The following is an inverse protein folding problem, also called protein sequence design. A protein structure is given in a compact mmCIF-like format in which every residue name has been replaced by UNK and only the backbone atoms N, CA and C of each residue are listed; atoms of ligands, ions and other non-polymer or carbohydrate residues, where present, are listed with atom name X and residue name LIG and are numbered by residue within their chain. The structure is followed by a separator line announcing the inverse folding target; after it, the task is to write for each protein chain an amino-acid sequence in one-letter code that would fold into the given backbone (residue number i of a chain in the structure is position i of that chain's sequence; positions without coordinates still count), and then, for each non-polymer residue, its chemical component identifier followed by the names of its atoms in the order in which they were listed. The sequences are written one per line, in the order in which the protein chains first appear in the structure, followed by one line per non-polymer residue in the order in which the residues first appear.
data_IF_102725636716
#
_entry.id   IF_102725636716
#
_cell.length_a   1.000
_cell.length_b   1.000
_cell.length_c   1.000
_cell.angle_alpha   90.00
_cell.angle_beta   90.00
_cell.angle_gamma   90.00
#
_symmetry.space_group_name_H-M   'P 1'
#
loop_
_entity.id
_entity.type
_entity.pdbx_description
1 polymer ?
#
# COMPACT_ATOMS: atom_id res chain seq x y z
N UNK A 1 24.89 11.81 15.45
CA UNK A 1 24.55 13.03 15.00
C UNK A 1 26.32 14.04 14.41
N UNK A 2 26.02 14.99 13.89
CA UNK A 2 27.56 15.54 13.30
C UNK A 2 28.17 16.10 14.76
N UNK A 3 27.14 16.52 15.80
CA UNK A 3 27.54 17.25 16.64
C UNK A 3 28.71 16.09 17.54
N UNK A 4 28.00 14.67 18.00
CA UNK A 4 28.80 14.14 18.49
C UNK A 4 30.23 13.62 17.94
N UNK A 5 30.47 13.53 16.61
CA UNK A 5 31.13 13.37 15.65
C UNK A 5 32.56 13.90 16.08
N UNK A 6 32.21 15.70 15.85
CA UNK A 6 32.73 16.80 15.94
C UNK A 6 33.19 16.79 17.40
N UNK A 7 32.35 16.33 18.57
CA UNK A 7 33.07 16.59 19.62
C UNK A 7 33.99 15.22 20.22
N UNK A 8 34.21 14.39 19.23
CA UNK A 8 34.96 12.81 19.22
C UNK A 8 34.40 12.06 20.51
N UNK A 9 32.93 12.18 20.65
CA UNK A 9 31.73 11.59 21.86
C UNK A 9 31.47 10.13 21.24
N UNK A 10 30.79 9.62 22.04
CA UNK A 10 29.67 8.68 21.59
C UNK A 10 28.29 9.32 21.22
N UNK A 11 27.40 8.96 20.65
CA UNK A 11 25.75 9.61 20.25
C UNK A 11 25.23 9.37 21.91
N UNK A 12 25.50 8.38 22.85
CA UNK A 12 24.73 8.21 23.96
C UNK A 12 25.26 9.15 24.49
N UNK A 13 26.45 9.35 24.91
CA UNK A 13 27.21 10.50 25.70
C UNK A 13 26.46 11.84 25.39
N UNK A 14 26.75 11.81 24.13
CA UNK A 14 26.10 13.39 23.63
C UNK A 14 24.42 13.55 23.97
N UNK A 15 24.20 12.64 23.59
CA UNK A 15 22.30 12.48 24.14
C UNK A 15 22.24 13.15 25.26
N UNK A 16 23.20 12.11 26.40
CA UNK A 16 22.94 12.54 28.11
C UNK A 16 22.87 13.43 28.35
N UNK A 17 24.38 14.24 28.04
CA UNK A 17 24.43 15.48 28.50
C UNK A 17 23.53 16.50 27.80
N UNK A 18 23.40 16.74 26.55
CA UNK A 18 22.18 17.50 26.00
C UNK A 18 21.00 18.13 26.15
N UNK A 19 20.77 16.91 26.79
CA UNK A 19 19.12 16.74 27.63
C UNK A 19 19.64 17.87 29.07
N UNK A 20 20.55 17.53 29.74
CA UNK A 20 20.71 18.28 30.71
C UNK A 20 21.07 19.77 30.95
N UNK A 21 21.67 20.15 29.91
CA UNK A 21 21.85 21.91 29.24
C UNK A 21 20.91 22.57 29.12
N UNK A 22 20.72 23.67 30.00
CA UNK A 22 19.18 24.73 29.16
C UNK A 22 20.20 25.70 28.83
N UNK A 23 20.09 26.14 27.34
CA UNK A 23 19.75 27.27 26.51
C UNK A 23 19.40 28.84 27.60
N UNK A 24 20.26 29.35 27.64
CA UNK A 24 19.56 30.61 29.23
C UNK A 24 19.57 31.73 28.33
N UNK A 25 19.31 31.79 26.87
CA UNK A 25 18.79 32.66 26.34
C UNK A 25 17.13 32.34 25.84
N UNK A 26 16.68 30.66 25.44
CA UNK A 26 15.77 30.03 25.02
C UNK A 26 15.17 29.58 26.15
N UNK A 27 15.64 29.02 27.34
CA UNK A 27 15.30 28.03 28.48
C UNK A 27 15.09 27.15 27.81
N UNK A 28 15.29 26.36 27.01
CA UNK A 28 15.23 25.46 26.10
C UNK A 28 16.55 24.47 26.23
N UNK A 29 16.76 23.24 26.40
CA UNK A 29 17.75 22.45 26.41
C UNK A 29 18.60 21.97 24.86
N UNK A 30 19.78 21.66 24.87
CA UNK A 30 20.63 21.89 23.85
C UNK A 30 19.81 20.85 23.24
N UNK A 31 19.79 19.76 23.25
CA UNK A 31 18.75 18.40 22.68
C UNK A 31 17.40 18.84 21.89
N UNK A 32 16.70 20.05 22.37
CA UNK A 32 15.47 20.76 21.64
C UNK A 32 15.66 21.31 20.26
N UNK A 33 17.08 22.49 20.88
CA UNK A 33 17.31 23.41 20.23
C UNK A 33 17.80 22.60 19.02
N UNK A 34 18.65 21.62 18.85
CA UNK A 34 19.15 20.55 17.68
C UNK A 34 18.38 19.52 17.16
N UNK A 35 16.90 19.74 17.56
CA UNK A 35 16.28 18.97 16.81
C UNK A 35 15.70 19.01 15.72
N UNK A 36 16.69 18.76 14.42
CA UNK A 36 16.25 18.55 13.08
C UNK A 36 14.68 19.24 13.08
N UNK A 37 14.46 20.01 12.27
CA UNK A 37 12.48 20.12 11.92
C UNK A 37 13.13 19.66 10.52
N UNK A 38 13.44 18.78 10.31
CA UNK A 38 13.23 17.27 9.45
C UNK A 38 13.10 16.00 10.20
N UNK A 39 13.33 15.91 11.29
CA UNK A 39 13.36 14.82 11.90
C UNK A 39 12.02 14.44 12.26
N UNK A 40 11.77 13.15 13.13
CA UNK A 40 10.42 12.09 13.46
C UNK A 40 10.06 13.29 13.88
N UNK A 41 8.61 13.43 13.31
CA UNK A 41 7.44 14.56 13.82
C UNK A 41 7.10 15.84 13.39
N UNK A 42 8.14 16.03 12.39
CA UNK A 42 7.97 17.14 11.12
C UNK A 42 7.30 16.30 10.48
N UNK A 43 5.61 16.33 10.24
CA UNK A 43 4.76 16.27 9.37
C UNK A 43 5.50 16.80 8.24
N UNK A 44 6.33 16.07 7.51
CA UNK A 44 6.96 16.32 5.80
C UNK A 44 5.85 16.69 5.22
N UNK A 45 5.44 18.29 4.47
CA UNK A 45 4.49 18.14 4.04
C UNK A 45 4.11 17.05 3.09
N UNK A 46 3.63 16.47 3.55
CA UNK A 46 3.00 14.79 2.49
C UNK A 46 2.72 15.57 1.15
N UNK A 47 3.81 15.68 0.49
CA UNK A 47 3.72 15.91 -0.95
C UNK A 47 2.76 14.38 -1.05
N UNK A 48 1.20 14.84 -0.91
CA UNK A 48 0.78 14.07 -1.87
C UNK A 48 0.53 14.29 -2.78
N UNK A 49 1.65 13.49 -3.55
CA UNK A 49 1.92 12.96 -5.20
C UNK A 49 0.46 12.83 -5.11
N UNK A 50 -0.45 13.53 -5.60
CA UNK A 50 -1.58 13.51 -6.11
C UNK A 50 -1.43 12.54 -7.18
N UNK A 51 -1.41 11.95 -7.14
CA UNK A 51 -0.75 10.47 -7.72
C UNK A 51 -0.76 11.06 -9.11
N UNK A 52 0.65 10.51 -9.42
CA UNK A 52 0.75 10.74 -11.22
C UNK A 52 0.18 10.69 -12.18
N UNK A 53 -0.79 9.79 -11.50
CA UNK A 53 -1.84 9.57 -12.42
C UNK A 53 -3.18 9.98 -12.30
N UNK A 54 -4.21 10.55 -12.77
CA UNK A 54 -5.45 10.71 -12.33
C UNK A 54 -6.03 9.30 -12.35
N UNK A 55 -7.19 8.84 -11.25
CA UNK A 55 -7.63 7.95 -11.31
C UNK A 55 -8.41 7.39 -12.17
N UNK A 56 -8.96 8.69 -12.92
CA UNK A 56 -9.80 7.82 -13.48
C UNK A 56 -9.50 7.49 -15.33
N UNK A 57 -7.33 7.71 -15.14
CA UNK A 57 -7.31 7.73 -16.46
C UNK A 57 -6.61 6.05 -16.05
N UNK A 58 -6.21 5.92 -14.87
CA UNK A 58 -6.62 4.36 -14.15
C UNK A 58 -7.30 3.43 -14.88
N UNK A 59 -8.76 4.00 -14.32
CA UNK A 59 -9.59 3.33 -14.50
C UNK A 59 -10.19 3.25 -16.35
N UNK A 60 -9.80 3.87 -17.01
CA UNK A 60 -9.83 3.91 -18.43
C UNK A 60 -8.75 2.97 -18.88
N UNK A 61 -7.95 2.29 -18.41
CA UNK A 61 -6.69 1.38 -18.31
C UNK A 61 -5.45 1.73 -18.76
N UNK A 62 -5.54 2.86 -18.96
CA UNK A 62 -3.63 3.84 -19.31
C UNK A 62 -2.84 3.13 -18.92
N UNK A 63 -3.08 2.46 -17.75
CA UNK A 63 -1.78 2.52 -17.14
C UNK A 63 -1.64 1.39 -15.98
N UNK A 64 -1.46 0.04 -17.14
CA UNK A 64 -1.50 -1.91 -17.03
C UNK A 64 -0.62 -1.91 -15.76
N UNK A 65 0.45 -1.18 -15.41
CA UNK A 65 1.73 -1.41 -14.61
C UNK A 65 0.98 -0.64 -12.84
N UNK A 66 -0.24 -0.03 -12.72
CA UNK A 66 -0.36 0.76 -12.09
C UNK A 66 -0.48 -0.12 -10.94
N UNK A 67 -0.43 -0.26 -9.80
CA UNK A 67 -0.18 -1.14 -8.40
C UNK A 67 -1.42 -1.30 -8.12
N UNK A 68 -1.95 -2.82 -7.85
CA UNK A 68 -3.04 -2.78 -7.06
C UNK A 68 -3.51 -2.58 -6.21
N UNK A 69 -2.48 -2.86 -5.13
CA UNK A 69 -2.36 -2.36 -3.61
C UNK A 69 -2.80 -0.77 -3.58
N UNK A 70 -2.25 0.05 -4.29
CA UNK A 70 -2.53 1.76 -4.63
C UNK A 70 -3.63 1.69 -5.01
N UNK A 71 -4.26 1.12 -6.21
CA UNK A 71 -5.42 1.16 -6.94
C UNK A 71 -6.66 1.31 -5.85
N UNK A 72 -6.70 -0.15 -5.20
CA UNK A 72 -7.54 -0.36 -4.27
C UNK A 72 -7.45 0.76 -3.36
N UNK A 73 -6.44 1.24 -2.53
CA UNK A 73 -6.40 2.62 -1.45
C UNK A 73 -7.23 3.56 -1.98
N UNK A 74 -7.26 4.02 -3.34
CA UNK A 74 -7.32 5.17 -3.98
C UNK A 74 -9.22 4.57 -4.07
N UNK A 75 -9.00 3.77 -5.11
CA UNK A 75 -11.24 3.49 -4.68
C UNK A 75 -11.73 3.53 -3.55
N UNK A 76 -11.35 2.93 -2.93
CA UNK A 76 -11.70 2.89 -0.90
C UNK A 76 -11.98 4.81 -1.03
N UNK A 77 -10.63 5.22 -0.82
CA UNK A 77 -10.81 6.85 -0.73
C UNK A 77 -11.98 7.47 -2.01
N UNK A 78 -12.30 7.14 -2.66
CA UNK A 78 -13.17 7.91 -3.85
C UNK A 78 -14.43 7.30 -4.49
N UNK A 79 -14.48 6.33 -3.95
CA UNK A 79 -15.57 5.10 -4.37
C UNK A 79 -16.63 5.98 -4.96
N UNK A 80 -17.43 7.31 -4.36
CA UNK A 80 -18.42 8.10 -4.63
C UNK A 80 -18.38 9.22 -5.76
N UNK A 81 -17.01 9.34 -6.01
CA UNK A 81 -16.24 10.04 -6.89
C UNK A 81 -16.20 9.77 -8.36
N UNK A 82 -15.72 8.20 -8.21
CA UNK A 82 -15.47 7.54 -9.59
C UNK A 82 -16.81 6.23 -9.84
N UNK A 83 -18.13 6.66 -8.85
CA UNK A 83 -19.20 5.69 -8.98
C UNK A 83 -18.86 4.03 -8.61
N UNK A 84 -17.95 3.71 -7.72
CA UNK A 84 -17.47 2.24 -7.64
C UNK A 84 -18.03 1.85 -6.16
N UNK A 85 -18.78 1.00 -6.05
CA UNK A 85 -19.64 0.19 -5.02
C UNK A 85 -18.60 -0.04 -3.95
N UNK A 86 -18.66 0.53 -2.68
CA UNK A 86 -17.65 -0.09 -1.74
C UNK A 86 -18.85 -0.83 -1.13
N UNK A 87 -18.64 -2.12 -1.50
CA UNK A 87 -19.42 -4.04 -0.95
C UNK A 87 -19.43 -4.24 -1.72
N UNK A 88 -19.19 -5.65 -1.26
CA UNK A 88 -18.96 -6.71 -2.20
C UNK A 88 -19.35 -6.54 -3.30
N UNK A 89 -19.43 -7.07 -4.42
CA UNK A 89 -19.86 -7.38 -5.40
C UNK A 89 -21.22 -8.43 -5.98
N UNK A 90 -20.42 -9.82 -5.03
CA UNK A 90 -21.66 -11.29 -4.90
C UNK A 90 -22.28 -11.75 -4.17
N UNK A 91 -22.21 -10.98 -2.81
CA UNK A 91 -23.38 -11.11 -1.61
C UNK A 91 -23.61 -9.84 -1.18
N UNK A 92 -22.99 -8.42 -1.87
CA UNK A 92 -23.77 -7.07 -1.02
C UNK A 92 -23.00 -6.79 0.54
N UNK A 93 -21.84 -7.90 1.26
CA UNK A 93 -21.42 -7.23 2.36
C UNK A 93 -20.55 -6.14 2.56
N UNK A 94 -21.02 -5.09 3.52
CA UNK A 94 -20.50 -3.97 3.08
C UNK A 94 -20.21 -3.46 4.96
N UNK A 95 -20.17 -4.13 6.06
CA UNK A 95 -20.31 -4.39 7.20
C UNK A 95 -19.17 -3.47 7.84
N UNK A 96 -19.06 -2.56 8.59
CA UNK A 96 -17.46 -2.42 9.21
C UNK A 96 -16.94 -3.33 9.94
N UNK A 97 -15.62 -3.44 10.08
CA UNK A 97 -14.94 -4.01 11.17
C UNK A 97 -14.61 -3.00 12.89
N UNK A 98 -15.01 -3.53 13.44
CA UNK A 98 -15.30 -3.41 14.93
C UNK A 98 -13.67 -2.34 14.67
N UNK A 99 -12.59 -2.60 14.95
CA UNK A 99 -11.23 -2.60 15.28
C UNK A 99 -10.54 -1.54 14.49
N UNK A 100 -11.25 -1.43 12.84
CA UNK A 100 -10.06 0.08 12.42
C UNK A 100 -11.66 0.15 11.55
N UNK A 101 -13.25 0.22 11.38
CA UNK A 101 -14.15 1.04 11.20
C UNK A 101 -13.74 0.34 9.39
N UNK A 102 -12.84 -0.37 9.09
CA UNK A 102 -12.92 -0.58 7.44
C UNK A 102 -13.71 -1.79 7.27
N UNK A 103 -13.83 -1.71 5.66
CA UNK A 103 -15.15 -2.82 5.13
C UNK A 103 -13.84 -3.91 4.65
N UNK A 104 -14.01 -5.40 5.17
CA UNK A 104 -12.64 -6.18 4.80
C UNK A 104 -13.00 -6.83 3.21
N UNK A 105 -12.62 -5.66 2.13
CA UNK A 105 -13.15 -6.68 1.02
C UNK A 105 -11.78 -6.13 -0.03
N UNK A 106 -11.66 -6.83 -0.98
CA UNK A 106 -10.65 -7.37 -2.25
C UNK A 106 -10.64 -6.84 -3.38
N UNK A 107 -9.84 -6.09 -3.62
CA UNK A 107 -9.96 -6.09 -4.95
C UNK A 107 -9.77 -6.89 -5.89
N UNK A 108 -10.84 -7.29 -7.05
CA UNK A 108 -10.65 -8.52 -7.91
C UNK A 108 -10.81 -8.03 -9.25
N UNK A 109 -9.76 -8.83 -9.47
CA UNK A 109 -10.29 -8.30 -11.53
C UNK A 109 -10.62 -9.67 -11.99
N UNK A 110 -12.24 -9.47 -12.66
CA UNK A 110 -12.81 -10.41 -12.77
C UNK A 110 -12.27 -11.40 -14.61
N UNK A 111 -11.23 -10.46 -15.25
CA UNK A 111 -10.58 -11.41 -16.34
C UNK A 111 -9.47 -12.27 -15.86
N UNK A 112 -9.25 -11.89 -14.38
CA UNK A 112 -7.82 -12.79 -14.30
C UNK A 112 -7.02 -11.90 -15.00
N UNK A 113 -6.58 -11.21 -15.52
CA UNK A 113 -5.36 -9.78 -16.19
C UNK A 113 -5.69 -9.19 -14.88
N UNK A 114 -4.25 -9.09 -14.42
CA UNK A 114 -3.74 -7.93 -13.57
C UNK A 114 -3.53 -6.74 -13.78
N UNK A 115 -3.49 -6.66 -15.42
CA UNK A 115 -2.91 -5.57 -15.95
C UNK A 115 -3.98 -4.77 -16.76
N UNK A 116 -5.10 -5.17 -16.35
CA UNK A 116 -6.06 -4.43 -16.92
C UNK A 116 -7.28 -3.84 -16.02
N UNK A 117 -6.91 -2.37 -15.20
CA UNK A 117 -7.46 -1.93 -14.52
C UNK A 117 -8.49 -0.77 -14.79
N UNK A 118 -9.18 -1.57 -15.93
CA UNK A 118 -10.59 -1.19 -16.09
C UNK A 118 -12.10 -0.84 -15.54
N UNK A 119 -12.68 -0.11 -15.26
CA UNK A 119 -13.87 -0.27 -14.55
C UNK A 119 -14.28 -1.41 -14.33
N UNK A 120 -15.05 -1.85 -15.84
CA UNK A 120 -15.41 -2.88 -15.96
C UNK A 120 -15.08 -4.13 -15.79
N UNK A 121 -13.67 -4.02 -15.61
CA UNK A 121 -12.99 -5.23 -15.12
C UNK A 121 -12.48 -5.53 -13.58
N UNK A 122 -12.96 -4.88 -13.04
CA UNK A 122 -12.54 -4.93 -11.62
C UNK A 122 -14.11 -4.69 -10.41
N UNK A 123 -13.72 -5.22 -9.32
CA UNK A 123 -14.86 -5.63 -8.90
C UNK A 123 -14.00 -5.81 -6.98
N UNK A 124 -14.77 -5.61 -5.73
CA UNK A 124 -14.83 -5.37 -4.65
C UNK A 124 -15.58 -6.85 -4.10
N UNK A 125 -14.81 -7.35 -3.76
CA UNK A 125 -15.73 -8.97 -3.08
C UNK A 125 -15.13 -9.18 -1.10
N UNK A 126 -15.86 -9.70 -0.65
CA UNK A 126 -15.61 -10.00 0.81
C UNK A 126 -14.79 -11.26 0.42
N UNK A 127 -14.00 -11.53 1.89
CA UNK A 127 -13.29 -12.75 1.70
C UNK A 127 -13.88 -13.63 1.41
N UNK A 128 -14.68 -14.32 2.19
CA UNK A 128 -15.77 -15.47 2.06
C UNK A 128 -15.86 -15.44 -0.03
N UNK A 129 -16.25 -14.33 -0.29
CA UNK A 129 -16.85 -14.37 -2.05
C UNK A 129 -15.26 -14.48 -2.54
N UNK A 130 -14.46 -14.20 -1.92
CA UNK A 130 -13.15 -14.22 -3.12
C UNK A 130 -12.52 -15.84 -2.68
N UNK A 131 -13.00 -16.02 -1.38
CA UNK A 131 -12.29 -17.74 -1.38
C UNK A 131 -12.86 -18.45 -2.54
N UNK A 132 -14.37 -18.73 -2.33
CA UNK A 132 -15.20 -19.42 -2.95
C UNK A 132 -15.21 -19.16 -4.60
N UNK A 133 -14.94 -18.10 -5.31
CA UNK A 133 -15.01 -18.21 -6.44
C UNK A 133 -13.36 -18.00 -7.02
N UNK A 134 -12.46 -17.70 -6.19
CA UNK A 134 -10.89 -17.71 -6.62
C UNK A 134 -9.98 -18.78 -5.95
N UNK A 135 -10.67 -19.26 -4.96
CA UNK A 135 -10.11 -20.33 -4.01
C UNK A 135 -9.02 -19.65 -3.08
N UNK A 136 -7.63 -19.69 -3.14
CA UNK A 136 -6.76 -19.69 -2.01
C UNK A 136 -6.36 -18.55 -1.89
N UNK A 137 -6.49 -17.75 -0.79
CA UNK A 137 -6.33 -16.29 -0.81
C UNK A 137 -4.69 -16.38 -0.10
N UNK A 138 -3.95 -17.51 -0.67
CA UNK A 138 -2.47 -17.05 -0.34
C UNK A 138 -2.01 -16.46 -1.98
N UNK A 139 -2.60 -15.81 -2.21
CA UNK A 139 -2.54 -14.66 -3.87
C UNK A 139 -2.30 -15.66 -5.03
N UNK A 140 -2.57 -14.92 -6.24
CA UNK A 140 -1.79 -15.73 -7.72
C UNK A 140 -0.85 -15.80 -7.72
N UNK A 141 -0.47 -17.26 -7.55
CA UNK A 141 0.54 -17.31 -8.39
C UNK A 141 1.33 -16.72 -8.70
N UNK A 142 2.10 -16.02 -8.62
CA UNK A 142 3.20 -15.83 -10.03
C UNK A 142 3.02 -15.79 -11.36
N UNK A 143 3.09 -14.77 -11.93
CA UNK A 143 2.94 -15.42 -13.60
C UNK A 143 3.66 -16.39 -13.93
N UNK A 144 5.12 -15.98 -13.52
CA UNK A 144 6.03 -17.38 -14.16
C UNK A 144 5.85 -18.39 -13.51
N UNK A 145 5.15 -19.09 -12.48
CA UNK A 145 5.08 -20.03 -12.10
C UNK A 145 4.11 -20.77 -13.14
N UNK A 146 2.74 -20.13 -12.69
CA UNK A 146 1.58 -20.53 -13.34
C UNK A 146 1.71 -20.67 -15.42
N UNK A 147 2.51 -19.77 -15.93
CA UNK A 147 3.25 -20.90 -17.43
C UNK A 147 4.38 -21.50 -16.92
N UNK A 148 5.13 -21.95 -15.94
CA UNK A 148 6.18 -22.94 -15.91
C UNK A 148 5.02 -24.02 -15.89
N UNK A 149 4.09 -24.08 -15.14
CA UNK A 149 3.33 -25.29 -14.83
C UNK A 149 2.08 -25.60 -16.38
N UNK A 150 1.60 -24.66 -17.06
CA UNK A 150 1.15 -24.60 -17.86
C UNK A 150 2.22 -25.43 -19.07
N UNK A 151 3.38 -25.19 -19.06
CA UNK A 151 4.49 -25.31 -20.13
C UNK A 151 4.98 -27.23 -19.58
N UNK A 152 5.26 -27.33 -18.65
CA UNK A 152 5.19 -28.88 -18.00
C UNK A 152 3.94 -29.31 -18.20
N UNK A 153 2.56 -29.31 -18.02
CA UNK A 153 1.30 -29.92 -18.37
C UNK A 153 1.35 -29.76 -20.22
N UNK A 154 1.72 -29.36 -20.93
CA UNK A 154 1.97 -29.09 -22.25
C UNK A 154 2.99 -30.30 -22.68
N UNK A 155 4.43 -30.09 -22.18
CA UNK A 155 5.15 -31.26 -22.36
C UNK A 155 4.94 -32.80 -21.77
N UNK A 156 4.07 -32.68 -20.95
CA UNK A 156 3.60 -34.03 -20.31
C UNK A 156 2.62 -34.71 -21.47
N UNK A 157 1.84 -33.73 -22.33
CA UNK A 157 1.16 -34.41 -23.10
C UNK A 157 1.26 -34.79 -24.57
N UNK A 158 2.41 -33.97 -24.89
CA UNK A 158 3.14 -34.49 -26.12
C UNK A 158 4.17 -35.29 -25.75
N UNK A 159 4.61 -35.81 -24.89
CA UNK A 159 4.73 -37.31 -24.45
C UNK A 159 4.12 -38.65 -24.33
N UNK A 160 2.74 -38.30 -24.25
CA UNK A 160 1.79 -39.54 -24.54
C UNK A 160 0.89 -39.86 -25.68
N UNK A 161 1.44 -38.67 -26.60
CA UNK A 161 1.16 -38.95 -27.94
C UNK A 161 2.74 -39.85 -28.60
#
# INVERSE_FOLDING_TARGET
SGAARFLNISLTTYQKYSKRYIDEETGKTLWDLQKNKRGKGVKKPYNVTKGKYALKDILDGKYPEYSVHQLKRRLINNCDKVDFPHKCHNCGYDEKRITDGTIPLILDHISDDWTDHTKDNLRFLCYNCFHNLKGNLRGSQPRWRVEQVKKAKQTIKQKKE
#
